data_IF_104659676642
#
_entry.id   IF_104659676642
#
_cell.length_a   1.000
_cell.length_b   1.000
_cell.length_c   1.000
_cell.angle_alpha   90.00
_cell.angle_beta   90.00
_cell.angle_gamma   90.00
#
_symmetry.space_group_name_H-M   'P 1'
#
loop_
_entity.id
_entity.type
_entity.pdbx_description
1 polymer ?
#
# COMPACT_ATOMS: atom_id res chain seq x y z
N UNK A 1 -2.22 -36.74 18.20
CA UNK A 1 -3.40 -36.45 17.52
C UNK A 1 -3.90 -35.01 18.38
N UNK A 2 -3.76 -33.96 18.04
CA UNK A 2 -3.88 -33.05 18.91
C UNK A 2 -6.00 -32.54 18.29
N UNK A 3 -6.29 -33.52 17.37
CA UNK A 3 -7.79 -33.04 16.84
C UNK A 3 -8.42 -31.67 16.02
N UNK A 4 -7.15 -31.34 15.57
CA UNK A 4 -7.36 -30.95 14.82
C UNK A 4 -7.55 -30.61 13.11
N UNK A 5 -8.21 -29.41 12.19
CA UNK A 5 -8.51 -29.95 10.87
C UNK A 5 -7.41 -30.21 10.30
N UNK A 6 -7.53 -31.19 9.22
CA UNK A 6 -6.16 -30.94 8.29
C UNK A 6 -6.43 -30.93 7.16
N UNK A 7 -7.77 -31.06 6.85
CA UNK A 7 -8.24 -30.56 5.23
C UNK A 7 -8.60 -29.47 5.18
N UNK A 8 -8.31 -28.59 3.29
CA UNK A 8 -8.72 -27.34 2.80
C UNK A 8 -7.83 -26.29 3.79
N UNK A 9 -6.80 -26.54 4.81
CA UNK A 9 -6.03 -25.50 5.34
C UNK A 9 -4.84 -24.72 4.19
N UNK A 10 -4.67 -26.04 3.70
CA UNK A 10 -3.31 -24.98 2.64
C UNK A 10 -3.76 -25.28 1.55
N UNK A 11 -3.30 -24.12 0.88
CA UNK A 11 -3.43 -24.07 -0.99
C UNK A 11 -3.06 -25.39 -1.91
N UNK A 12 -3.44 -25.59 -2.73
CA UNK A 12 -3.12 -26.85 -3.49
C UNK A 12 -1.56 -26.98 -3.23
N UNK A 13 -0.72 -27.91 -3.86
CA UNK A 13 1.01 -27.69 -4.30
C UNK A 13 0.58 -27.38 -5.57
N UNK A 14 -0.01 -26.97 -6.79
CA UNK A 14 -0.22 -26.59 -8.11
C UNK A 14 -0.58 -25.39 -8.12
N UNK A 15 -1.13 -24.76 -6.77
CA UNK A 15 -1.18 -23.39 -6.89
C UNK A 15 -0.25 -22.65 -5.79
N UNK A 16 0.65 -23.33 -5.75
CA UNK A 16 1.61 -22.70 -4.56
C UNK A 16 2.71 -22.75 -5.78
N UNK A 17 3.19 -23.99 -6.55
CA UNK A 17 4.02 -23.61 -7.67
C UNK A 17 4.20 -23.01 -8.70
N UNK A 18 2.87 -22.08 -8.84
CA UNK A 18 2.45 -21.54 -10.03
C UNK A 18 2.93 -19.92 -9.41
N UNK A 19 2.85 -19.90 -8.25
CA UNK A 19 3.35 -18.48 -7.24
C UNK A 19 5.11 -18.15 -7.20
N UNK A 20 5.61 -19.44 -7.04
CA UNK A 20 6.74 -19.67 -6.70
C UNK A 20 7.45 -19.67 -7.61
N UNK A 21 7.05 -20.37 -9.21
CA UNK A 21 8.04 -19.66 -10.48
C UNK A 21 7.66 -18.43 -10.99
N UNK A 22 6.64 -17.43 -10.91
CA UNK A 22 6.84 -16.94 -10.93
C UNK A 22 7.36 -15.81 -10.47
N UNK A 23 6.94 -15.89 -9.24
CA UNK A 23 7.92 -14.91 -8.17
C UNK A 23 8.91 -13.97 -8.34
N UNK A 24 9.72 -14.75 -8.56
CA UNK A 24 11.45 -14.15 -9.09
C UNK A 24 11.69 -13.09 -10.22
N UNK A 25 10.55 -13.65 -11.04
CA UNK A 25 10.02 -12.20 -12.19
C UNK A 25 9.66 -11.43 -11.48
N UNK A 26 8.82 -11.34 -10.71
CA UNK A 26 7.97 -9.83 -10.11
C UNK A 26 9.08 -9.45 -9.14
N UNK A 27 9.82 -10.16 -8.32
CA UNK A 27 10.70 -9.20 -7.47
C UNK A 27 11.77 -8.67 -7.87
N UNK A 28 12.06 -9.47 -8.95
CA UNK A 28 12.92 -8.59 -9.52
C UNK A 28 13.08 -7.22 -10.15
N UNK A 29 11.26 -7.28 -10.55
CA UNK A 29 11.35 -5.30 -10.74
C UNK A 29 11.67 -4.87 -9.82
N UNK A 30 11.83 -5.05 -8.32
CA UNK A 30 12.11 -3.83 -7.16
C UNK A 30 13.65 -4.09 -7.38
N UNK A 31 14.31 -2.55 -7.41
CA UNK A 31 15.18 -2.25 -7.20
C UNK A 31 15.80 -2.76 -6.12
N UNK A 32 17.17 -3.21 -6.20
CA UNK A 32 18.05 -4.37 -5.03
C UNK A 32 18.09 -3.05 -4.01
N UNK A 33 18.43 -1.87 -3.51
CA UNK A 33 18.55 -1.22 -2.77
C UNK A 33 16.99 -1.02 -1.83
N UNK A 34 15.78 -1.47 -2.45
CA UNK A 34 14.43 -1.38 -1.76
C UNK A 34 14.62 -3.06 -0.85
N UNK A 35 14.63 -3.82 -1.92
CA UNK A 35 14.30 -5.26 -2.03
C UNK A 35 15.31 -5.52 -0.01
N UNK A 36 16.02 -4.97 0.31
CA UNK A 36 17.10 -5.21 1.36
C UNK A 36 15.54 -4.81 2.61
N UNK A 37 15.35 -3.67 2.77
CA UNK A 37 14.01 -3.64 3.48
C UNK A 37 12.43 -4.34 3.14
N UNK A 38 12.84 -4.80 2.34
CA UNK A 38 11.14 -5.39 2.54
C UNK A 38 11.05 -6.57 3.12
N UNK A 39 11.01 -6.65 4.48
CA UNK A 39 10.82 -7.67 5.49
C UNK A 39 9.30 -8.26 5.08
N UNK A 40 8.21 -7.70 4.79
CA UNK A 40 6.73 -8.38 4.32
C UNK A 40 6.90 -9.08 3.56
N UNK A 41 8.13 -8.64 1.86
CA UNK A 41 8.01 -9.65 1.10
C UNK A 41 8.62 -10.97 1.43
N UNK A 42 9.62 -10.79 1.91
CA UNK A 42 10.05 -12.51 2.73
C UNK A 42 8.69 -13.03 4.10
N UNK A 43 8.40 -12.42 4.39
CA UNK A 43 7.13 -13.36 5.32
C UNK A 43 5.89 -13.77 3.77
N UNK A 44 5.58 -12.96 3.01
CA UNK A 44 4.59 -13.33 1.82
C UNK A 44 5.52 -14.58 1.52
N UNK A 45 6.16 -14.50 0.35
CA UNK A 45 7.11 -15.59 0.21
C UNK A 45 7.30 -16.66 1.36
N UNK A 46 7.19 -16.61 2.60
CA UNK A 46 7.36 -18.08 3.35
C UNK A 46 6.15 -18.48 3.56
N UNK A 47 4.89 -17.42 3.23
CA UNK A 47 2.94 -17.82 3.70
C UNK A 47 3.04 -18.85 2.35
N UNK A 48 3.56 -18.25 1.06
CA UNK A 48 3.24 -18.70 -0.58
C UNK A 48 3.75 -20.30 -0.56
N UNK A 49 5.28 -20.20 0.27
CA UNK A 49 5.77 -21.65 0.50
C UNK A 49 4.56 -22.80 0.97
N UNK A 50 4.40 -22.46 2.73
CA UNK A 50 3.50 -22.94 3.41
C UNK A 50 2.56 -23.38 3.45
N UNK A 51 1.71 -22.69 1.76
CA UNK A 51 0.51 -22.54 1.51
C UNK A 51 -0.54 -21.72 1.90
N UNK A 52 -0.09 -20.94 2.80
CA UNK A 52 -0.64 -19.85 3.71
C UNK A 52 -1.51 -18.66 2.59
N UNK A 53 -2.15 -18.93 1.46
CA UNK A 53 -2.28 -17.62 0.80
C UNK A 53 -3.26 -16.45 1.77
N UNK A 54 -4.05 -16.57 2.98
CA UNK A 54 -4.73 -15.53 3.67
C UNK A 54 -3.33 -14.60 4.14
N UNK A 55 -2.27 -15.57 4.68
CA UNK A 55 -1.24 -14.98 5.13
C UNK A 55 -0.42 -14.33 4.56
N UNK A 56 -0.53 -14.26 3.59
CA UNK A 56 0.57 -13.94 1.93
C UNK A 56 0.09 -12.54 1.76
N UNK A 57 -1.52 -12.47 1.39
CA UNK A 57 -2.10 -11.65 1.24
C UNK A 57 -1.75 -10.43 2.57
N UNK A 58 -2.11 -10.74 3.76
CA UNK A 58 -1.76 -9.80 4.57
C UNK A 58 -0.19 -8.85 4.79
N UNK A 59 0.65 -9.94 4.77
CA UNK A 59 2.33 -9.46 4.66
C UNK A 59 2.10 -9.16 3.71
N UNK A 60 1.60 -9.10 1.99
CA UNK A 60 1.37 -7.96 0.70
C UNK A 60 1.04 -6.95 1.18
N UNK A 61 -0.09 -7.00 1.76
CA UNK A 61 -0.78 -5.81 2.13
C UNK A 61 -0.13 -4.53 3.12
N UNK A 62 0.69 -5.74 4.06
CA UNK A 62 1.63 -4.42 5.23
C UNK A 62 2.89 -3.97 4.44
N UNK A 63 3.22 -4.42 3.43
CA UNK A 63 4.49 -4.49 2.86
C UNK A 63 3.94 -2.71 2.08
N UNK A 64 2.83 -3.06 1.14
CA UNK A 64 1.97 -1.62 0.51
C UNK A 64 2.05 -1.07 1.54
N UNK A 65 1.07 -0.84 2.45
CA UNK A 65 1.06 0.38 3.40
C UNK A 65 1.93 0.98 3.95
N UNK A 66 2.90 -0.07 4.42
CA UNK A 66 4.63 0.42 4.79
C UNK A 66 4.91 1.47 3.43
N UNK A 67 5.10 0.84 2.34
CA UNK A 67 5.51 1.72 0.81
C UNK A 67 5.23 2.98 0.76
N UNK A 68 3.45 3.37 1.12
CA UNK A 68 2.63 4.62 0.79
C UNK A 68 2.88 5.50 1.90
N UNK A 69 3.00 4.84 3.15
CA UNK A 69 3.66 5.46 4.30
C UNK A 69 5.20 6.06 3.93
N UNK A 70 5.90 5.44 3.62
CA UNK A 70 7.21 6.28 2.97
C UNK A 70 6.85 7.18 2.25
N UNK A 71 6.19 6.85 1.06
CA UNK A 71 6.12 7.55 -0.25
C UNK A 71 4.97 9.11 0.59
N UNK A 72 4.44 8.90 1.15
CA UNK A 72 4.08 10.26 1.77
C UNK A 72 4.74 11.48 2.80
N UNK A 73 5.43 10.08 3.62
CA UNK A 73 6.94 11.20 4.64
C UNK A 73 7.61 11.95 3.86
N UNK A 74 7.80 11.41 2.46
CA UNK A 74 8.81 12.06 1.08
C UNK A 74 8.35 13.22 0.65
N UNK A 75 6.80 13.33 0.76
CA UNK A 75 6.29 13.70 -0.41
C UNK A 75 5.63 15.66 0.42
N UNK A 76 4.57 15.39 1.22
CA UNK A 76 4.51 16.73 2.22
C UNK A 76 3.63 16.33 3.27
N UNK A 77 4.10 16.20 4.31
CA UNK A 77 3.66 15.12 5.18
C UNK A 77 2.73 16.15 6.19
N UNK A 78 3.08 17.57 5.55
CA UNK A 78 1.88 18.16 6.59
C UNK A 78 1.04 18.57 6.43
N UNK A 79 1.15 18.63 4.48
CA UNK A 79 -0.37 19.09 3.56
C UNK A 79 -1.14 17.44 3.46
N UNK A 80 -0.33 16.22 3.94
CA UNK A 80 -1.44 15.26 4.38
C UNK A 80 -1.89 15.05 5.22
N UNK A 81 -1.82 15.25 6.70
CA UNK A 81 -2.15 15.54 7.86
C UNK A 81 -3.13 16.11 7.55
N UNK A 82 -3.17 17.48 7.08
CA UNK A 82 -4.10 18.38 7.05
C UNK A 82 -5.30 17.78 6.45
N UNK A 83 -5.41 17.44 5.01
CA UNK A 83 -6.21 16.88 4.35
C UNK A 83 -6.58 15.43 4.83
N UNK A 84 -5.78 14.54 5.55
CA UNK A 84 -6.51 13.43 6.30
C UNK A 84 -7.15 14.22 7.15
N UNK A 85 -6.99 15.18 8.42
CA UNK A 85 -8.04 15.59 8.99
C UNK A 85 -9.37 16.48 8.71
N UNK A 86 -9.67 17.06 7.27
CA UNK A 86 -10.72 17.25 6.89
C UNK A 86 -11.60 16.55 6.34
N UNK A 87 -11.01 14.97 6.15
CA UNK A 87 -11.82 13.97 5.67
C UNK A 87 -12.36 13.27 7.24
N UNK A 88 -11.70 13.02 8.44
CA UNK A 88 -11.96 12.15 9.14
C UNK A 88 -11.05 13.18 10.70
N UNK A 89 -11.74 14.11 11.62
CA UNK A 89 -11.69 15.03 12.73
C UNK A 89 -11.23 14.56 13.67
N UNK A 90 -10.67 12.59 13.85
CA UNK A 90 -10.04 12.47 14.90
C UNK A 90 -8.74 11.90 14.94
N UNK A 91 -8.32 12.72 13.40
CA UNK A 91 -6.88 12.51 13.07
C UNK A 91 -5.57 14.35 13.52
N UNK A 92 -6.91 15.29 13.81
CA UNK A 92 -6.57 16.69 13.58
C UNK A 92 -5.46 16.87 14.59
N UNK A 93 -4.94 15.77 15.28
CA UNK A 93 -3.79 16.10 16.21
C UNK A 93 -3.01 15.48 16.09
N UNK A 94 -2.80 14.33 14.70
CA UNK A 94 -1.30 13.77 14.36
C UNK A 94 -0.44 15.03 13.60
N UNK A 95 0.80 14.90 14.16
CA UNK A 95 1.87 16.06 13.18
C UNK A 95 3.18 15.25 12.59
N UNK A 96 2.96 13.69 13.00
CA UNK A 96 4.96 13.26 12.91
C UNK A 96 4.12 12.13 11.83
N UNK A 97 5.60 11.29 11.42
CA UNK A 97 5.99 10.61 10.50
C UNK A 97 4.96 9.78 11.14
N UNK A 98 5.37 9.03 12.38
CA UNK A 98 4.73 8.01 13.23
C UNK A 98 3.32 8.04 13.45
N UNK A 99 2.82 9.06 13.19
CA UNK A 99 1.65 9.29 13.69
C UNK A 99 0.54 8.32 12.49
N UNK A 100 1.41 8.49 11.52
CA UNK A 100 0.61 7.56 10.20
C UNK A 100 0.13 6.41 10.12
N UNK A 101 1.16 5.52 11.04
CA UNK A 101 0.65 4.53 11.71
C UNK A 101 -1.23 4.39 12.32
N UNK A 102 -1.04 5.51 12.88
CA UNK A 102 -2.78 5.88 13.91
C UNK A 102 -3.63 5.80 12.34
N UNK A 103 -3.65 6.09 11.65
CA UNK A 103 -4.44 6.79 10.23
C UNK A 103 -4.70 4.73 9.65
N UNK A 104 -6.02 4.95 9.71
CA UNK A 104 -7.01 3.56 8.88
C UNK A 104 -5.99 3.38 7.99
N UNK A 105 -6.05 1.98 7.18
CA UNK A 105 -5.96 2.19 5.64
C UNK A 105 -6.83 2.65 4.76
N UNK A 106 -8.09 2.27 4.51
CA UNK A 106 -9.05 3.02 3.78
C UNK A 106 -8.82 4.71 4.10
N UNK A 107 -8.55 5.36 4.78
CA UNK A 107 -9.08 6.78 5.24
C UNK A 107 -7.11 7.04 4.38
N UNK A 108 -6.25 6.38 4.87
CA UNK A 108 -4.80 6.33 4.11
C UNK A 108 -4.91 6.13 2.29
N UNK A 109 -5.93 5.52 1.91
CA UNK A 109 -5.35 5.02 0.29
C UNK A 109 -6.76 6.31 0.53
N UNK A 110 -7.91 6.50 1.05
CA UNK A 110 -8.85 8.49 0.12
C UNK A 110 -7.49 9.43 0.15
N UNK A 111 -7.13 9.52 1.38
CA UNK A 111 -6.12 10.70 1.12
C UNK A 111 -5.08 10.37 0.13
N UNK A 112 -4.62 9.77 -0.23
CA UNK A 112 -3.48 9.71 -1.22
C UNK A 112 -4.44 9.83 -2.50
N UNK A 113 -5.46 9.48 -2.87
CA UNK A 113 -6.39 9.24 -4.06
C UNK A 113 -6.58 10.86 -3.90
N UNK A 114 -7.67 11.77 -3.18
CA UNK A 114 -7.68 13.22 -3.11
C UNK A 114 -6.14 14.05 -3.46
N UNK A 115 -5.23 13.59 -3.27
CA UNK A 115 -3.68 14.49 -3.35
C UNK A 115 -3.37 14.15 -5.05
N UNK A 116 -4.09 13.36 -5.55
CA UNK A 116 -3.45 12.68 -6.78
C UNK A 116 -2.30 11.89 -6.44
N UNK A 117 -1.96 11.58 -5.35
CA UNK A 117 -0.46 10.72 -5.16
C UNK A 117 -0.81 9.15 -5.74
N UNK A 118 -1.77 8.65 -5.66
CA UNK A 118 -2.73 7.68 -6.73
C UNK A 118 -3.79 7.93 -7.42
N UNK A 119 -3.88 7.54 -8.38
CA UNK A 119 -4.78 7.71 -9.20
C UNK A 119 -6.19 6.63 -9.15
N UNK A 120 -7.29 7.13 -9.70
CA UNK A 120 -8.55 6.71 -9.05
C UNK A 120 -8.93 4.88 -9.51
N UNK A 121 -8.45 4.51 -10.48
CA UNK A 121 -7.73 3.30 -10.75
C UNK A 121 -7.18 2.43 -9.56
N UNK A 122 -5.70 3.29 -9.26
CA UNK A 122 -5.37 2.26 -8.20
C UNK A 122 -6.00 2.41 -7.02
N UNK A 123 -6.77 2.93 -6.68
CA UNK A 123 -7.47 3.20 -5.28
C UNK A 123 -8.10 1.90 -5.17
N UNK A 124 -9.14 1.97 -6.31
CA UNK A 124 -10.14 1.17 -6.29
C UNK A 124 -9.20 -0.74 -6.06
N UNK A 125 -7.76 -0.67 -7.20
CA UNK A 125 -7.21 -1.99 -7.14
C UNK A 125 -7.01 -2.14 -5.08
N UNK A 126 -6.44 -1.16 -4.85
CA UNK A 126 -6.13 -0.97 -3.58
C UNK A 126 -6.95 -1.41 -2.23
N UNK A 127 -8.42 -0.95 -2.79
CA UNK A 127 -9.42 -1.14 -1.66
C UNK A 127 -9.86 -2.42 -2.04
N UNK A 128 -10.05 -2.97 -3.04
CA UNK A 128 -10.38 -4.63 -3.65
C UNK A 128 -8.88 -5.35 -2.54
N UNK A 129 -7.92 -5.12 -2.85
CA UNK A 129 -7.15 -6.03 -2.01
C UNK A 129 -7.23 -6.32 -0.82
N UNK A 130 -7.46 -4.72 -0.12
CA UNK A 130 -8.07 -4.45 1.72
C UNK A 130 -8.80 -5.38 1.68
N UNK A 131 -9.90 -5.36 0.91
CA UNK A 131 -11.23 -5.87 1.00
C UNK A 131 -11.12 -7.61 1.42
N UNK A 132 -10.39 -8.09 0.33
CA UNK A 132 -9.95 -9.86 0.27
C UNK A 132 -9.08 -10.12 1.66
N UNK A 133 -8.13 -9.21 2.03
CA UNK A 133 -6.95 -9.65 2.59
C UNK A 133 -8.18 -9.32 4.28
N UNK A 134 -9.14 -8.64 4.36
CA UNK A 134 -10.28 -8.57 5.34
C UNK A 134 -11.44 -9.74 5.26
N UNK A 135 -11.66 -9.85 4.41
CA UNK A 135 -12.76 -11.09 4.13
C UNK A 135 -12.33 -12.46 3.83
N UNK A 136 -10.88 -12.69 3.25
CA UNK A 136 -10.45 -14.20 2.87
C UNK A 136 -9.82 -14.83 3.95
N UNK A 137 -9.95 -14.08 4.94
CA UNK A 137 -9.11 -14.74 6.26
C UNK A 137 -9.87 -15.47 6.75
N UNK A 138 -9.57 -16.40 7.51
CA UNK A 138 -9.84 -17.81 8.15
C UNK A 138 -11.40 -17.55 8.95
N UNK A 139 -12.29 -16.36 8.67
CA UNK A 139 -13.22 -16.04 9.26
C UNK A 139 -14.41 -16.49 8.36
N UNK A 140 -14.20 -16.63 7.02
CA UNK A 140 -15.07 -16.80 6.19
C UNK A 140 -14.25 -18.12 5.07
N UNK A 141 -13.87 -18.73 5.25
CA UNK A 141 -13.10 -20.02 4.38
C UNK A 141 -13.83 -20.43 3.38
N UNK A 142 -15.32 -20.04 3.21
CA UNK A 142 -16.23 -20.84 2.18
C UNK A 142 -16.23 -19.88 0.53
N UNK A 143 -16.01 -18.71 0.76
CA UNK A 143 -16.81 -17.62 -0.05
C UNK A 143 -15.81 -17.00 -0.99
N UNK A 144 -14.09 -16.74 -0.93
CA UNK A 144 -13.52 -16.43 -1.42
C UNK A 144 -12.14 -17.48 -0.89
N UNK A 145 -12.12 -17.99 -1.97
CA UNK A 145 -10.64 -18.90 -2.26
C UNK A 145 -9.77 -17.63 -3.07
N UNK A 146 -8.97 -17.43 -2.63
CA UNK A 146 -7.21 -16.97 -3.08
C UNK A 146 -6.49 -17.68 -4.36
N UNK A 147 -6.94 -17.74 -5.63
CA UNK A 147 -6.07 -18.55 -6.40
C UNK A 147 -4.37 -17.71 -6.71
N UNK A 148 -3.67 -18.74 -6.91
CA UNK A 148 -2.03 -18.15 -7.33
C UNK A 148 -2.34 -16.83 -8.42
N UNK A 149 -3.08 -16.74 -9.05
CA UNK A 149 -3.51 -16.08 -9.76
C UNK A 149 -4.16 -14.33 -9.51
N UNK A 150 -4.49 -14.65 -8.48
CA UNK A 150 -4.95 -13.25 -7.53
C UNK A 150 -3.60 -12.84 -6.65
N UNK A 151 -3.12 -14.11 -6.36
CA UNK A 151 -2.20 -13.33 -5.40
C UNK A 151 -0.94 -12.68 -6.41
N UNK A 152 -0.49 -13.06 -7.79
CA UNK A 152 0.92 -12.60 -8.61
C UNK A 152 0.43 -10.95 -9.20
N UNK A 153 -1.28 -11.73 -9.53
CA UNK A 153 -1.79 -9.90 -10.06
C UNK A 153 -1.92 -8.67 -8.66
N UNK A 154 -1.88 -9.54 -7.40
CA UNK A 154 -1.88 -8.45 -6.62
C UNK A 154 -0.61 -7.90 -6.00
N UNK A 155 0.68 -8.92 -5.83
CA UNK A 155 1.74 -8.86 -5.70
C UNK A 155 2.58 -7.41 -7.13
N UNK A 156 1.84 -7.94 -8.29
CA UNK A 156 2.28 -6.90 -9.58
C UNK A 156 1.89 -5.72 -9.18
N UNK A 157 0.95 -5.31 -8.58
CA UNK A 157 0.07 -4.34 -8.34
C UNK A 157 0.80 -3.72 -7.50
N UNK A 158 0.95 -4.28 -6.08
CA UNK A 158 1.25 -3.45 -4.87
C UNK A 158 3.04 -3.33 -5.51
N UNK A 159 3.92 -3.98 -6.18
CA UNK A 159 5.50 -3.45 -6.89
C UNK A 159 5.40 -1.89 -7.19
N UNK A 160 4.38 -2.47 -8.43
CA UNK A 160 3.92 -1.17 -9.23
C UNK A 160 3.86 0.10 -8.70
N UNK A 161 2.53 0.24 -8.03
CA UNK A 161 1.81 1.46 -7.48
C UNK A 161 2.06 1.58 -6.30
N UNK A 162 3.17 1.02 -5.39
CA UNK A 162 3.09 1.29 -3.96
C UNK A 162 4.95 0.95 -3.93
N UNK A 163 5.21 -0.04 -4.32
CA UNK A 163 6.77 -0.44 -3.91
C UNK A 163 8.07 0.46 -4.76
N UNK A 164 7.35 0.06 -5.83
CA UNK A 164 8.50 1.61 -6.55
C UNK A 164 7.57 2.46 -7.20
N UNK A 165 6.42 2.99 -6.62
CA UNK A 165 5.88 4.16 -6.64
C UNK A 165 6.96 5.32 -6.45
N UNK A 166 6.59 6.54 -7.15
CA UNK A 166 7.38 7.73 -7.51
C UNK A 166 5.89 8.19 -6.87
N UNK A 167 5.84 9.59 -6.20
CA UNK A 167 4.63 10.71 -6.76
C UNK A 167 4.03 11.08 -7.80
N UNK A 168 2.98 10.61 -8.23
CA UNK A 168 2.72 10.97 -9.48
C UNK A 168 2.84 12.32 -10.13
N UNK A 169 3.83 13.00 -11.57
CA UNK A 169 4.05 14.03 -11.71
C UNK A 169 3.69 15.09 -11.40
N UNK A 170 2.16 15.07 -11.60
CA UNK A 170 0.92 16.20 -11.09
C UNK A 170 1.15 16.84 -9.79
N UNK A 171 1.45 15.45 -8.87
CA UNK A 171 1.41 15.66 -7.49
C UNK A 171 2.46 16.33 -7.07
N UNK A 172 3.76 16.00 -7.68
CA UNK A 172 4.99 16.61 -8.02
C UNK A 172 5.16 18.05 -8.34
N UNK A 173 4.37 18.29 -9.49
CA UNK A 173 4.57 20.14 -10.02
C UNK A 173 3.51 20.94 -9.28
N UNK A 174 2.58 20.10 -8.21
CA UNK A 174 1.87 20.96 -7.45
C UNK A 174 2.65 21.31 -6.32
N UNK A 175 3.14 20.53 -5.64
CA UNK A 175 4.38 20.19 -4.58
C UNK A 175 5.25 21.35 -4.48
N UNK A 176 5.64 21.71 -6.10
CA UNK A 176 6.94 22.37 -6.52
C UNK A 176 5.95 23.89 -6.68
N UNK A 177 4.50 23.97 -6.81
CA UNK A 177 3.72 24.97 -7.19
C UNK A 177 3.59 25.95 -5.59
N UNK A 178 3.09 24.99 -4.77
CA UNK A 178 3.14 25.08 -3.24
C UNK A 178 4.09 25.48 -2.43
N UNK A 179 5.16 24.78 -2.68
CA UNK A 179 6.35 25.47 -2.15
C UNK A 179 6.94 26.62 -3.01
N UNK A 180 6.81 26.60 -3.79
CA UNK A 180 7.06 28.67 -4.56
C UNK A 180 6.22 29.55 -3.96
N UNK A 181 4.83 29.21 -3.68
CA UNK A 181 3.99 30.09 -3.14
C UNK A 181 3.95 30.20 -1.72
N UNK A 182 4.27 29.02 -0.38
CA UNK A 182 5.19 29.59 0.44
C UNK A 182 6.33 30.32 0.79
N UNK A 183 7.08 29.92 -0.47
CA UNK A 183 8.54 30.45 0.00
C UNK A 183 8.46 31.62 -0.74
N UNK A 184 8.18 32.19 -1.84
CA UNK A 184 8.12 33.27 -2.74
C UNK A 184 6.94 33.94 -1.98
N UNK A 185 6.96 35.03 -1.52
CA UNK A 185 5.77 35.98 -1.01
C UNK A 185 5.83 36.67 -2.32
N UNK A 186 4.40 35.46 -2.91
CA UNK A 186 3.85 36.73 -4.61
C UNK A 186 3.09 37.21 -4.05
N UNK A 187 3.16 38.30 -2.64
CA UNK A 187 2.57 39.29 -3.07
C UNK A 187 3.42 40.34 -3.40
N UNK A 188 2.89 41.34 -4.83
CA UNK A 188 3.37 42.31 -4.93
C UNK A 188 3.45 43.16 -3.82
N UNK A 189 3.70 43.76 -2.84
CA UNK A 189 4.16 44.95 -2.80
C UNK A 189 3.18 45.84 -2.94
N UNK A 190 2.17 46.17 -3.20
CA UNK A 190 1.20 47.15 -3.74
C UNK A 190 1.43 48.53 -3.22
N UNK A 191 3.05 49.01 -4.10
CA UNK A 191 3.14 50.57 -3.36
C UNK A 191 4.49 50.93 -4.04
N UNK A 192 4.19 51.53 -5.32
CA UNK A 192 4.82 53.06 -5.91
C UNK A 192 3.63 53.11 -6.93
N UNK A 193 3.02 53.76 -6.77
CA UNK A 193 2.52 55.13 -8.32
C UNK A 193 3.33 56.36 -7.61
#
# INVERSE_FOLDING_TARGET
>A
NLGLPTEGILAPIEERQIVINSIESEINKIPPENRQFAVYLTRFLSSVAAGLFDGAVTYLWNETIKSLRKMIASYDLDYFLKVTSEINNRYHNLKTEEDLSLIADYDLLNTCNRMGLITDHVFEVFKFINYMRNHSSAAHPTENEISAFDLLSWLNNCIKYAINATPNGDAITLKQLLHNLRTNQLIPESGSL
#
